data_IF_678141831159
#
_entry.id   IF_678141831159
#
_cell.length_a   1.000
_cell.length_b   1.000
_cell.length_c   1.000
_cell.angle_alpha   90.00
_cell.angle_beta   90.00
_cell.angle_gamma   90.00
#
_symmetry.space_group_name_H-M   'P 1'
#
loop_
_entity.id
_entity.type
_entity.pdbx_description
1 polymer ?
#
# COMPACT_ATOMS: atom_id res chain seq x y z
N UNK A 1 5.53 85.88 -40.93
CA UNK A 1 4.47 84.41 -40.18
C UNK A 1 3.90 83.61 -41.05
N UNK A 2 5.69 82.61 -40.71
CA UNK A 2 5.00 81.38 -41.77
C UNK A 2 4.17 80.81 -40.88
N UNK A 3 3.21 80.22 -40.96
CA UNK A 3 2.68 78.87 -40.31
C UNK A 3 3.02 77.45 -40.79
N UNK A 4 3.28 77.44 -39.18
CA UNK A 4 3.39 75.96 -38.93
C UNK A 4 2.56 74.58 -39.11
N UNK A 5 1.94 73.80 -39.97
CA UNK A 5 1.36 73.14 -40.40
C UNK A 5 1.44 71.65 -39.26
N UNK A 6 1.14 71.27 -38.56
CA UNK A 6 0.45 70.13 -37.05
C UNK A 6 0.16 68.89 -38.38
N UNK A 7 1.09 67.75 -37.58
CA UNK A 7 0.67 66.57 -37.90
C UNK A 7 -0.39 66.03 -37.70
N UNK A 8 -1.82 65.40 -38.23
CA UNK A 8 -2.78 65.05 -38.11
C UNK A 8 -2.39 63.98 -37.26
N UNK A 9 -3.09 63.74 -35.59
CA UNK A 9 -2.76 62.31 -35.43
C UNK A 9 -3.97 61.17 -35.84
N UNK A 10 -2.80 60.30 -36.49
CA UNK A 10 -3.89 58.54 -36.56
C UNK A 10 -5.41 58.53 -35.71
N UNK A 11 -6.54 58.94 -35.54
CA UNK A 11 -6.87 57.64 -34.82
C UNK A 11 -8.07 56.76 -34.86
N UNK A 12 -7.07 55.74 -33.49
CA UNK A 12 -6.73 54.60 -33.81
C UNK A 12 -8.63 54.09 -33.40
N UNK A 13 -9.33 53.29 -34.61
CA UNK A 13 -10.53 53.33 -34.59
C UNK A 13 -10.42 51.96 -33.43
N UNK A 14 -11.42 52.45 -32.61
CA UNK A 14 -12.10 51.46 -31.57
C UNK A 14 -11.98 49.70 -32.46
N UNK A 15 -11.33 48.45 -31.87
CA UNK A 15 -12.08 47.14 -32.27
C UNK A 15 -13.31 46.94 -32.57
N UNK A 16 -13.73 46.79 -33.54
CA UNK A 16 -15.34 46.07 -34.16
C UNK A 16 -15.49 44.60 -33.78
N UNK A 17 -15.91 44.41 -32.74
CA UNK A 17 -15.92 42.87 -32.40
C UNK A 17 -16.84 41.98 -33.37
N UNK A 18 -17.07 42.65 -34.65
CA UNK A 18 -17.04 41.81 -35.94
C UNK A 18 -16.33 41.59 -36.80
N UNK A 19 -15.22 41.72 -36.76
CA UNK A 19 -13.89 41.90 -37.29
C UNK A 19 -13.64 40.18 -37.67
N UNK A 20 -13.31 39.83 -38.74
CA UNK A 20 -13.07 38.63 -39.07
C UNK A 20 -11.63 38.20 -38.84
N UNK A 21 -10.83 38.87 -38.82
CA UNK A 21 -8.99 38.85 -37.95
C UNK A 21 -9.28 38.82 -36.66
N UNK A 22 -10.32 39.01 -35.99
CA UNK A 22 -10.33 39.41 -34.34
C UNK A 22 -10.70 37.99 -34.09
N UNK A 23 -11.90 37.44 -35.17
CA UNK A 23 -12.32 36.13 -34.20
C UNK A 23 -11.13 34.39 -34.75
N UNK A 24 -10.56 35.31 -35.91
CA UNK A 24 -9.33 34.74 -36.21
C UNK A 24 -8.42 34.26 -35.51
N UNK A 25 -7.98 35.62 -34.84
CA UNK A 25 -7.05 35.31 -33.45
C UNK A 25 -7.72 34.54 -32.33
N UNK A 26 -8.90 34.84 -31.78
CA UNK A 26 -9.82 34.19 -30.62
C UNK A 26 -9.59 32.96 -30.96
N UNK A 27 -9.79 32.45 -31.97
CA UNK A 27 -9.77 30.99 -32.35
C UNK A 27 -8.88 30.37 -32.18
N UNK A 28 -7.92 30.85 -32.62
CA UNK A 28 -6.14 30.65 -33.08
C UNK A 28 -5.54 30.67 -31.44
N UNK A 29 -5.73 31.41 -30.45
CA UNK A 29 -5.55 31.86 -29.15
C UNK A 29 -6.50 30.39 -28.53
N UNK A 30 -7.85 29.86 -28.57
CA UNK A 30 -8.43 29.22 -27.99
C UNK A 30 -8.68 27.67 -28.33
N UNK A 31 -7.60 27.33 -29.81
CA UNK A 31 -7.05 25.99 -29.95
C UNK A 31 -6.19 25.91 -28.97
N UNK A 32 -4.76 26.73 -29.07
CA UNK A 32 -3.65 26.84 -28.59
C UNK A 32 -3.69 26.86 -27.19
N UNK A 33 -4.53 27.31 -26.39
CA UNK A 33 -4.76 26.95 -24.73
C UNK A 33 -5.16 25.78 -24.47
N UNK A 34 -6.61 25.18 -25.85
CA UNK A 34 -6.95 23.76 -25.65
C UNK A 34 -6.13 22.59 -25.81
N UNK A 35 -4.90 23.41 -26.41
CA UNK A 35 -3.83 22.03 -27.11
C UNK A 35 -2.53 21.95 -25.64
N UNK A 36 -2.58 23.14 -24.89
CA UNK A 36 -1.90 23.04 -23.98
C UNK A 36 -2.73 22.55 -22.97
N UNK A 37 -3.63 22.66 -22.80
CA UNK A 37 -4.43 22.29 -21.67
C UNK A 37 -4.70 20.41 -21.85
N UNK A 38 -4.87 20.14 -23.23
CA UNK A 38 -4.75 18.80 -23.24
C UNK A 38 -3.86 17.82 -23.17
N UNK A 39 -2.59 18.80 -23.75
CA UNK A 39 -1.26 17.94 -23.20
C UNK A 39 -0.79 18.06 -21.78
N UNK A 40 -1.05 18.97 -21.03
CA UNK A 40 -0.76 18.91 -19.44
C UNK A 40 -1.58 18.00 -18.82
N UNK A 41 -2.82 17.60 -19.24
CA UNK A 41 -4.04 16.43 -18.69
C UNK A 41 -3.22 15.37 -19.17
N UNK A 42 -2.51 15.05 -20.52
CA UNK A 42 -2.16 13.90 -20.73
C UNK A 42 -0.68 13.51 -19.48
N UNK A 43 -0.35 14.52 -19.74
CA UNK A 43 1.19 14.57 -18.86
C UNK A 43 0.74 14.47 -17.34
N UNK A 44 0.25 15.10 -16.44
CA UNK A 44 -0.67 15.03 -15.12
C UNK A 44 -1.73 14.16 -15.00
N UNK A 45 -1.45 12.39 -15.30
CA UNK A 45 -2.12 11.03 -14.94
C UNK A 45 -1.66 10.84 -13.81
N UNK A 46 -2.01 11.40 -12.70
CA UNK A 46 -2.60 10.71 -11.22
C UNK A 46 -3.29 10.36 -11.05
N UNK A 47 -3.89 9.27 -10.08
CA UNK A 47 -4.90 8.99 -9.66
C UNK A 47 -5.33 9.47 -8.45
N UNK A 48 -6.20 9.43 -7.41
CA UNK A 48 -6.23 10.11 -5.99
C UNK A 48 -6.27 8.89 -5.13
N UNK A 49 -6.04 8.03 -4.40
CA UNK A 49 -5.50 7.01 -3.79
C UNK A 49 -5.39 6.98 -2.15
N UNK A 50 -6.09 6.33 -1.70
CA UNK A 50 -5.42 5.89 -0.11
C UNK A 50 -4.27 5.41 0.54
N UNK A 51 -3.35 6.06 0.88
CA UNK A 51 -2.11 6.00 1.40
C UNK A 51 -2.95 6.00 2.76
N UNK A 52 -1.56 5.16 4.18
CA UNK A 52 -1.61 4.52 5.26
C UNK A 52 -1.19 6.17 6.19
N UNK A 53 -1.67 6.25 6.91
CA UNK A 53 -0.95 7.76 7.82
C UNK A 53 -0.10 6.62 9.02
N UNK A 54 -0.37 5.11 9.41
CA UNK A 54 0.25 5.04 10.31
C UNK A 54 0.48 3.69 9.71
N UNK A 55 1.20 2.56 11.02
CA UNK A 55 1.42 1.27 10.59
C UNK A 55 -0.03 1.25 10.99
N UNK A 56 -0.13 0.20 9.91
CA UNK A 56 -1.81 -0.84 9.86
C UNK A 56 -1.67 -2.44 10.18
N UNK A 57 -1.16 -2.73 10.88
CA UNK A 57 -1.15 -4.98 10.92
C UNK A 57 -2.69 -5.27 10.07
N UNK A 58 -2.42 -6.55 9.88
CA UNK A 58 -3.90 -7.01 9.27
C UNK A 58 -4.77 -7.82 10.34
N UNK A 59 -5.57 -7.58 9.79
CA UNK A 59 -7.23 -7.69 10.90
C UNK A 59 -7.40 -6.11 11.44
N UNK A 60 -6.78 -5.29 11.05
CA UNK A 60 -6.93 -3.87 11.19
C UNK A 60 -8.21 -3.55 10.61
N UNK A 61 -9.46 -2.99 11.19
CA UNK A 61 -10.46 -2.52 10.57
C UNK A 61 -10.14 -0.98 10.28
N UNK A 62 -10.48 -0.73 8.98
CA UNK A 62 -10.13 1.01 8.28
C UNK A 62 -11.18 2.06 9.24
N UNK A 63 -10.39 3.14 9.86
CA UNK A 63 -11.56 4.07 9.84
C UNK A 63 -10.51 5.32 9.14
N UNK A 64 -11.31 6.69 9.23
CA UNK A 64 -10.98 8.01 8.11
C UNK A 64 -9.51 7.99 8.53
N UNK A 65 -9.25 8.09 9.89
CA UNK A 65 -8.27 9.06 10.65
C UNK A 65 -6.85 7.80 10.10
N UNK A 66 -7.07 6.71 9.63
CA UNK A 66 -6.23 5.63 9.54
C UNK A 66 -5.50 6.20 7.66
N UNK A 67 -5.90 6.73 6.86
CA UNK A 67 -5.63 7.10 5.53
C UNK A 67 -5.56 8.47 5.04
N UNK A 68 -4.60 8.71 4.76
CA UNK A 68 -4.54 9.92 3.64
C UNK A 68 -5.19 10.33 2.15
N UNK A 69 -5.64 10.77 1.26
CA UNK A 69 -5.57 11.20 -0.02
C UNK A 69 -3.80 11.30 -0.47
N UNK A 70 -3.48 10.40 -1.38
CA UNK A 70 -2.61 10.80 -2.05
C UNK A 70 -2.54 10.75 -4.05
N UNK A 71 -2.09 11.69 -4.65
CA UNK A 71 -2.16 11.82 -5.87
C UNK A 71 -0.85 10.87 -6.28
N UNK A 72 -0.93 9.70 -7.07
CA UNK A 72 -0.22 9.11 -7.94
C UNK A 72 0.04 8.42 -8.72
N UNK A 73 0.82 8.52 -9.80
CA UNK A 73 0.88 7.73 -11.41
C UNK A 73 0.50 6.05 -10.69
N UNK A 74 -0.44 5.35 -10.90
CA UNK A 74 -0.50 4.32 -10.52
C UNK A 74 -1.63 3.45 -11.65
N UNK A 75 -1.45 2.40 -12.07
CA UNK A 75 -2.44 1.67 -12.56
C UNK A 75 -3.75 1.41 -11.93
N UNK A 76 -5.17 1.75 -12.57
CA UNK A 76 -6.50 1.52 -12.20
C UNK A 76 -7.14 0.17 -11.65
N UNK A 77 -7.58 0.24 -10.57
CA UNK A 77 -8.09 -0.34 -9.56
C UNK A 77 -7.01 -1.62 -8.95
N UNK A 78 -5.54 -1.10 -8.56
CA UNK A 78 -4.43 -1.45 -8.11
C UNK A 78 -4.64 -0.94 -6.44
N UNK A 79 -4.76 -0.29 -6.11
CA UNK A 79 -4.90 0.86 -5.39
C UNK A 79 -6.55 0.99 -5.01
N UNK A 80 -7.09 0.90 -4.03
CA UNK A 80 -8.64 1.88 -3.34
C UNK A 80 -8.48 3.22 -3.51
N UNK A 81 -9.27 3.40 -4.77
CA UNK A 81 -9.73 5.20 -5.16
C UNK A 81 -10.06 5.52 -4.03
N UNK A 82 -9.90 7.43 -3.68
CA UNK A 82 -10.74 8.39 -2.57
C UNK A 82 -12.01 8.14 -3.21
N UNK A 83 -12.74 7.65 -4.11
CA UNK A 83 -14.45 7.25 -3.64
C UNK A 83 -14.93 6.29 -3.43
N UNK A 84 -13.87 5.21 -2.88
CA UNK A 84 -14.29 3.98 -2.67
C UNK A 84 -14.67 3.73 -1.38
N UNK A 85 -14.06 4.73 -0.60
CA UNK A 85 -15.14 5.10 0.85
C UNK A 85 -14.41 3.56 1.72
N UNK A 86 -13.51 2.70 1.90
CA UNK A 86 -13.53 1.73 2.55
C UNK A 86 -13.22 1.37 3.99
N UNK A 87 -13.97 2.39 4.94
CA UNK A 87 -14.42 2.26 6.52
C UNK A 87 -15.27 1.13 6.57
N UNK A 88 -14.74 0.46 7.88
CA UNK A 88 -15.04 -0.69 8.37
C UNK A 88 -14.92 -1.93 7.28
N UNK A 89 -13.73 -2.10 6.34
CA UNK A 89 -13.15 -2.88 6.02
C UNK A 89 -12.33 -3.28 6.86
N UNK A 90 -11.31 -4.49 6.14
CA UNK A 90 -10.67 -4.93 7.26
C UNK A 90 -9.16 -5.50 6.29
N UNK A 91 -8.29 -5.08 6.89
CA UNK A 91 -7.34 -5.36 5.95
C UNK A 91 -6.25 -7.02 6.35
N UNK A 92 -6.48 -7.35 5.18
CA UNK A 92 -6.27 -9.48 5.29
C UNK A 92 -4.81 -9.10 5.14
N UNK A 93 -3.89 -7.94 5.07
CA UNK A 93 -2.27 -7.93 5.09
C UNK A 93 -1.99 -6.70 6.08
N UNK A 94 -0.82 -7.02 6.83
CA UNK A 94 -0.24 -5.68 7.00
C UNK A 94 0.16 -4.66 5.98
N UNK A 95 -0.13 -3.16 5.95
CA UNK A 95 -0.01 -2.30 5.01
C UNK A 95 0.99 -1.11 6.18
N UNK A 96 2.13 -0.58 5.55
CA UNK A 96 3.15 0.37 6.21
C UNK A 96 2.58 1.77 6.13
N UNK A 97 3.28 2.44 7.13
CA UNK A 97 3.18 3.62 6.81
C UNK A 97 3.56 4.74 5.47
N UNK A 98 2.96 5.07 5.15
CA UNK A 98 3.15 5.99 3.71
C UNK A 98 3.17 5.04 2.80
N UNK A 99 2.56 3.72 2.88
CA UNK A 99 2.12 2.45 1.60
C UNK A 99 0.73 3.50 1.30
N UNK A 100 0.70 2.72 0.10
CA UNK A 100 -0.56 2.97 -0.96
C UNK A 100 -1.45 1.70 -0.68
N UNK A 101 -2.91 1.66 -0.09
CA UNK A 101 -3.51 0.60 0.22
C UNK A 101 -3.95 -0.33 -0.57
N UNK A 102 -3.40 -1.60 -0.92
CA UNK A 102 -3.99 -2.52 -2.21
C UNK A 102 -5.15 -2.56 -2.39
N UNK A 103 -5.86 -2.48 -2.80
CA UNK A 103 -7.35 -3.04 -2.92
C UNK A 103 -7.48 -4.33 -2.56
N UNK A 104 -6.93 -5.47 -2.94
CA UNK A 104 -6.68 -6.58 -2.76
C UNK A 104 -6.44 -7.09 -1.44
N UNK A 105 -5.92 -6.18 -0.61
CA UNK A 105 -5.78 -6.38 0.51
C UNK A 105 -6.96 -5.99 1.52
N UNK A 106 -7.99 -5.58 0.56
CA UNK A 106 -9.23 -5.65 2.07
C UNK A 106 -10.18 -6.53 1.51
N UNK A 107 -10.59 -6.85 2.78
CA UNK A 107 -12.02 -7.90 3.04
C UNK A 107 -13.16 -7.04 3.78
N UNK A 108 -14.14 -7.66 3.23
CA UNK A 108 -15.23 -7.34 4.72
C UNK A 108 -14.95 -7.68 6.11
N UNK A 109 -15.10 -7.36 6.75
CA UNK A 109 -14.94 -8.22 8.19
C UNK A 109 -16.00 -9.25 7.95
N UNK A 110 -16.99 -9.59 8.06
CA UNK A 110 -17.75 -10.96 7.91
C UNK A 110 -17.19 -11.96 6.95
N UNK A 111 -16.37 -11.55 6.36
CA UNK A 111 -15.28 -12.49 5.22
C UNK A 111 -14.11 -12.67 5.88
N UNK A 112 -14.00 -11.81 6.65
CA UNK A 112 -12.32 -11.54 7.71
C UNK A 112 -12.28 -13.45 8.54
N UNK A 113 -11.70 -14.35 8.60
CA UNK A 113 -11.52 -15.33 9.44
C UNK A 113 -10.23 -15.86 9.89
N UNK A 114 -9.41 -15.48 9.73
CA UNK A 114 -8.06 -15.00 10.48
C UNK A 114 -7.55 -15.06 11.83
N UNK A 115 -6.89 -15.68 12.65
CA UNK A 115 -6.49 -14.88 14.16
C UNK A 115 -5.33 -15.20 13.90
N UNK A 116 -4.06 -14.39 15.01
CA UNK A 116 -2.89 -13.85 14.80
C UNK A 116 -2.66 -15.04 15.94
N UNK A 117 -1.65 -16.15 15.53
CA UNK A 117 -1.12 -17.37 16.60
C UNK A 117 0.20 -17.29 17.17
N UNK A 118 0.67 -17.24 18.05
CA UNK A 118 2.14 -17.02 18.69
C UNK A 118 3.10 -18.25 17.94
N UNK A 119 3.70 -17.86 17.67
CA UNK A 119 5.08 -18.93 16.99
C UNK A 119 6.11 -18.81 17.26
N UNK A 120 6.38 -19.61 18.65
CA UNK A 120 8.26 -19.75 19.44
C UNK A 120 8.83 -20.19 18.66
N UNK A 121 10.20 -19.11 18.47
CA UNK A 121 11.02 -20.21 17.57
C UNK A 121 12.25 -20.06 18.06
N UNK A 122 12.61 -21.53 18.14
CA UNK A 122 14.18 -21.99 18.88
C UNK A 122 15.34 -21.64 18.08
N UNK A 123 15.48 -20.86 17.45
CA UNK A 123 16.41 -20.15 16.03
C UNK A 123 15.98 -18.35 16.05
N UNK A 124 16.86 -17.56 15.57
CA UNK A 124 16.94 -16.51 15.31
C UNK A 124 16.08 -16.37 14.15
N UNK A 125 14.95 -15.27 14.14
CA UNK A 125 14.34 -14.93 13.09
C UNK A 125 15.66 -14.06 12.23
N UNK A 126 15.20 -13.75 10.96
CA UNK A 126 16.08 -13.34 9.94
C UNK A 126 15.66 -11.82 10.12
N UNK A 127 17.02 -10.58 10.51
CA UNK A 127 16.20 -9.33 10.34
C UNK A 127 15.25 -8.45 9.73
N UNK A 128 15.34 -8.88 8.67
CA UNK A 128 14.00 -8.50 7.45
C UNK A 128 12.61 -9.09 7.96
N UNK A 129 12.52 -9.72 8.80
CA UNK A 129 11.28 -10.05 8.63
C UNK A 129 10.71 -9.46 10.05
N UNK A 130 9.63 -8.98 9.87
CA UNK A 130 8.72 -7.77 10.60
C UNK A 130 7.49 -7.94 10.34
N UNK A 131 6.32 -6.73 11.45
CA UNK A 131 5.25 -6.75 10.89
C UNK A 131 5.23 -6.13 9.28
N UNK A 132 4.36 -6.90 8.32
CA UNK A 132 4.29 -6.63 6.77
C UNK A 132 4.83 -7.98 6.23
N UNK A 133 5.78 -8.64 6.81
CA UNK A 133 6.31 -9.76 6.34
C UNK A 133 5.56 -10.96 5.61
N UNK A 134 5.72 -11.71 4.53
CA UNK A 134 5.34 -13.05 4.39
C UNK A 134 6.53 -14.06 4.66
N UNK A 135 6.18 -15.17 5.57
CA UNK A 135 6.82 -16.16 5.65
C UNK A 135 5.98 -17.17 5.69
N UNK A 136 6.76 -18.53 5.85
CA UNK A 136 6.52 -20.10 6.31
C UNK A 136 6.47 -20.06 7.04
N UNK A 137 6.24 -21.02 7.87
CA UNK A 137 6.33 -22.31 9.56
C UNK A 137 6.57 -23.34 8.73
N UNK A 138 7.75 -23.78 9.72
CA UNK A 138 8.14 -25.12 9.72
C UNK A 138 8.22 -25.67 10.79
N UNK A 139 7.94 -27.13 11.12
CA UNK A 139 8.60 -27.84 12.71
C UNK A 139 9.85 -28.66 12.11
N UNK A 140 10.41 -29.12 12.57
CA UNK A 140 11.42 -30.31 12.38
C UNK A 140 11.39 -30.99 13.95
N UNK A 141 11.12 -32.03 13.60
CA UNK A 141 11.24 -33.18 14.75
C UNK A 141 12.20 -34.27 14.32
N UNK A 142 12.96 -34.64 15.45
CA UNK A 142 14.37 -35.04 15.62
C UNK A 142 13.63 -36.78 15.90
N UNK A 143 13.63 -37.70 14.85
CA UNK A 143 13.29 -39.30 15.42
C UNK A 143 14.10 -40.22 16.54
N UNK A 144 13.93 -41.35 16.92
CA UNK A 144 14.66 -41.91 18.07
C UNK A 144 16.30 -42.59 17.16
N UNK A 145 16.53 -42.36 15.89
CA UNK A 145 17.73 -42.78 15.60
C UNK A 145 18.48 -41.06 15.10
N UNK A 146 17.70 -40.26 16.18
CA UNK A 146 18.59 -38.76 15.66
C UNK A 146 18.76 -38.03 14.24
N UNK A 147 17.79 -38.64 13.38
CA UNK A 147 17.22 -38.44 12.15
C UNK A 147 16.43 -37.09 12.10
N UNK A 148 16.76 -35.67 11.73
CA UNK A 148 15.87 -34.55 11.68
C UNK A 148 14.84 -34.65 10.47
N UNK A 149 13.49 -34.15 10.67
CA UNK A 149 12.33 -33.93 9.31
C UNK A 149 12.31 -33.18 9.88
N UNK A 150 11.87 -32.24 8.69
CA UNK A 150 11.27 -31.04 8.34
C UNK A 150 9.83 -30.98 7.90
N UNK A 151 9.08 -30.76 8.08
CA UNK A 151 7.48 -30.25 7.74
C UNK A 151 7.20 -28.95 7.50
N UNK A 152 6.48 -28.40 6.71
CA UNK A 152 5.57 -27.37 6.16
C UNK A 152 4.21 -27.29 7.05
N UNK A 153 4.72 -26.37 8.29
CA UNK A 153 3.43 -26.08 9.02
C UNK A 153 1.91 -25.25 8.37
N UNK A 154 2.44 -23.81 7.83
CA UNK A 154 1.96 -23.07 7.02
C UNK A 154 3.05 -22.38 6.24
N UNK A 155 2.17 -21.85 5.00
CA UNK A 155 2.30 -21.20 4.00
C UNK A 155 1.97 -19.94 3.63
N UNK A 156 2.73 -18.88 3.39
CA UNK A 156 2.76 -17.54 2.79
C UNK A 156 1.80 -16.95 4.19
N UNK A 157 2.17 -17.27 5.49
CA UNK A 157 1.45 -16.47 6.42
C UNK A 157 2.31 -15.03 6.65
N UNK A 158 0.99 -14.09 7.12
CA UNK A 158 1.44 -12.64 7.07
C UNK A 158 1.83 -12.76 9.15
N UNK A 159 3.06 -11.74 8.87
CA UNK A 159 3.60 -11.82 10.30
C UNK A 159 2.61 -10.23 11.14
N UNK A 160 2.37 -10.63 11.98
CA UNK A 160 1.20 -9.47 12.51
C UNK A 160 2.41 -9.01 13.45
N UNK A 161 3.25 -9.23 14.41
CA UNK A 161 4.14 -8.86 15.11
C UNK A 161 5.56 -10.01 15.66
N UNK A 162 6.45 -9.72 15.81
CA UNK A 162 7.44 -10.20 16.35
C UNK A 162 8.05 -9.72 17.91
N UNK A 163 7.73 -10.42 18.89
CA UNK A 163 8.29 -10.03 20.07
C UNK A 163 9.69 -10.54 20.51
N UNK A 164 10.73 -9.89 20.65
CA UNK A 164 12.00 -10.79 21.23
C UNK A 164 11.76 -10.77 22.91
N UNK A 165 11.85 -12.58 22.85
CA UNK A 165 11.90 -11.86 24.67
C UNK A 165 13.38 -11.82 24.91
N UNK A 166 13.12 -10.95 25.98
CA UNK A 166 14.05 -9.98 26.99
C UNK A 166 14.87 -10.46 27.76
N UNK A 167 14.66 -11.80 27.66
CA UNK A 167 15.49 -12.41 28.62
C UNK A 167 17.24 -12.50 28.15
N UNK A 168 17.67 -11.04 28.51
CA UNK A 168 19.31 -10.80 29.07
C UNK A 168 19.58 -12.03 29.48
N UNK A 169 19.26 -12.96 30.40
CA UNK A 169 20.13 -13.91 30.92
C UNK A 169 20.08 -15.70 30.49
N UNK A 170 18.95 -15.48 29.50
CA UNK A 170 19.35 -17.51 28.82
C UNK A 170 19.92 -16.73 27.31
N UNK A 171 20.85 -17.11 27.12
CA UNK A 171 22.12 -17.21 25.49
C UNK A 171 21.42 -17.80 24.23
N UNK A 172 19.79 -18.18 24.29
CA UNK A 172 19.14 -18.24 23.41
C UNK A 172 18.26 -17.10 23.05
N UNK A 173 18.65 -16.36 21.93
CA UNK A 173 18.08 -15.52 21.42
C UNK A 173 16.20 -15.74 20.94
N UNK A 174 15.54 -16.59 21.78
CA UNK A 174 14.21 -16.91 21.49
C UNK A 174 13.39 -15.88 20.85
N UNK A 175 12.41 -15.83 19.98
CA UNK A 175 11.62 -14.76 19.30
C UNK A 175 10.33 -15.03 19.00
N UNK A 176 9.62 -14.99 19.56
CA UNK A 176 7.64 -15.21 19.29
C UNK A 176 7.30 -14.44 18.32
N UNK A 177 6.99 -15.36 17.30
CA UNK A 177 6.36 -14.20 15.78
C UNK A 177 5.01 -14.51 15.86
N UNK A 178 4.38 -13.62 15.78
CA UNK A 178 2.97 -13.88 15.51
C UNK A 178 2.31 -13.84 14.02
N UNK A 179 1.96 -14.63 13.34
CA UNK A 179 1.74 -15.30 12.30
C UNK A 179 0.18 -14.89 12.13
N UNK A 180 -0.61 -14.78 11.05
CA UNK A 180 -2.09 -14.81 10.81
C UNK A 180 -2.32 -15.81 10.23
N UNK A 181 -3.13 -17.02 11.07
CA UNK A 181 -3.70 -18.16 10.67
C UNK A 181 -5.25 -17.78 9.96
N UNK A 182 -5.44 -18.43 8.88
CA UNK A 182 -6.65 -18.46 8.19
C UNK A 182 -7.55 -19.47 9.20
N UNK A 183 -8.52 -19.80 9.78
CA UNK A 183 -9.62 -20.45 10.50
C UNK A 183 -9.87 -21.81 9.83
N UNK A 184 -9.84 -21.93 8.46
CA UNK A 184 -9.85 -23.55 7.68
C UNK A 184 -8.65 -24.41 7.87
N UNK A 185 -7.34 -23.22 8.07
CA UNK A 185 -6.04 -24.32 8.39
C UNK A 185 -5.91 -23.92 10.04
N UNK A 186 -6.64 -23.27 10.90
CA UNK A 186 -6.53 -23.54 12.16
C UNK A 186 -5.76 -24.95 13.19
N UNK A 187 -6.99 -25.70 12.83
CA UNK A 187 -7.18 -26.62 13.31
C UNK A 187 -5.80 -27.55 13.38
N UNK A 188 -5.14 -27.60 11.94
CA UNK A 188 -4.12 -28.52 11.37
C UNK A 188 -2.86 -27.83 11.98
N UNK A 189 -2.53 -26.21 12.02
CA UNK A 189 -1.54 -25.51 12.43
C UNK A 189 -1.44 -25.60 13.64
N UNK A 190 -2.68 -25.79 14.65
CA UNK A 190 -2.80 -26.07 16.45
C UNK A 190 -1.99 -27.49 16.34
N UNK A 191 -2.28 -28.73 15.72
CA UNK A 191 -2.04 -29.74 16.08
C UNK A 191 -0.83 -29.90 15.84
N UNK A 192 -0.19 -29.14 14.37
CA UNK A 192 1.20 -28.89 14.31
C UNK A 192 2.52 -28.31 15.24
N UNK A 193 1.99 -27.19 15.71
CA UNK A 193 2.30 -26.49 16.84
C UNK A 193 2.07 -27.78 18.49
N UNK A 194 1.66 -28.34 17.88
CA UNK A 194 1.46 -29.28 19.60
C UNK A 194 2.64 -30.26 19.74
N UNK A 195 3.37 -30.74 18.73
CA UNK A 195 3.88 -31.49 18.00
C UNK A 195 5.23 -31.41 19.24
N UNK A 196 5.91 -31.85 19.59
CA UNK A 196 7.64 -31.65 20.04
C UNK A 196 8.46 -31.59 19.12
N UNK A 197 8.85 -30.45 18.58
CA UNK A 197 9.96 -30.00 17.90
C UNK A 197 10.34 -29.02 17.54
N UNK A 198 11.54 -28.67 16.96
CA UNK A 198 11.78 -27.22 16.63
C UNK A 198 11.41 -26.52 15.58
N UNK A 199 10.63 -25.32 15.75
CA UNK A 199 9.94 -24.75 15.10
C UNK A 199 10.99 -23.28 14.50
N UNK A 200 10.44 -23.31 13.43
CA UNK A 200 11.79 -21.88 12.53
C UNK A 200 10.41 -21.32 11.45
N UNK A 201 10.91 -19.92 11.56
CA UNK A 201 10.47 -18.97 10.70
C UNK A 201 10.81 -18.85 9.63
N UNK A 202 10.72 -18.98 8.32
CA UNK A 202 11.53 -18.94 7.40
C UNK A 202 10.45 -17.65 6.31
N UNK A 203 11.66 -16.42 6.19
CA UNK A 203 11.00 -14.96 5.41
C UNK A 203 11.09 -15.61 3.97
N UNK A 204 10.34 -15.41 2.49
CA UNK A 204 10.15 -15.23 1.04
C UNK A 204 11.94 -14.56 0.87
N UNK A 205 12.59 -14.82 0.18
CA UNK A 205 13.20 -14.37 -0.22
C UNK A 205 13.02 -13.25 -1.57
N UNK A 206 12.63 -12.04 -1.24
CA UNK A 206 11.85 -11.29 -2.39
C UNK A 206 12.39 -9.72 -1.94
#
# INVERSE_FOLDING_TARGET
MSASARPARGRLAPPSWRDPRLLIGIVLIAASVAGVVSLVRAADSTAPVYMAVRELPAGTVLDQEDLVVAHVRVDAGTYVGATEQPWGQVLTRPVGVGELVPAGALSSVDAYDARPVAVRTTRPVAQGIGPGSIVDVWVTVVDEDGQPSSRLVGEQLAVDAVEADDAAFAGSGAQTVYVIVPQDRMEAFLDALAVDGDLSVVGLAG
#
